data_IF_077900667080
#
_entry.id   IF_077900667080
#
_cell.length_a   1.000
_cell.length_b   1.000
_cell.length_c   1.000
_cell.angle_alpha   90.00
_cell.angle_beta   90.00
_cell.angle_gamma   90.00
#
_symmetry.space_group_name_H-M   'P 1'
#
loop_
_entity.id
_entity.type
_entity.pdbx_description
1 polymer ?
#
# COMPACT_ATOMS: atom_id res chain seq x y z
N UNK A 1 -3.78 -22.07 4.74
CA UNK A 1 -5.12 -21.10 4.62
C UNK A 1 -5.47 -20.40 5.94
N UNK A 2 -4.92 -20.44 7.07
CA UNK A 2 -5.59 -19.64 8.54
C UNK A 2 -5.07 -18.54 8.79
N UNK A 3 -3.78 -18.11 8.39
CA UNK A 3 -2.87 -17.43 9.65
C UNK A 3 -3.58 -16.12 8.13
N UNK A 4 -4.39 -15.55 8.59
CA UNK A 4 -4.71 -13.86 8.26
C UNK A 4 -4.35 -13.19 9.37
N UNK A 5 -3.16 -12.41 8.94
CA UNK A 5 -2.96 -11.41 9.61
C UNK A 5 -3.17 -10.47 10.32
N UNK A 6 -4.43 -10.41 10.80
CA UNK A 6 -5.48 -9.79 10.94
C UNK A 6 -4.96 -8.12 11.78
N UNK A 7 -4.84 -9.09 12.76
CA UNK A 7 -4.60 -8.51 14.03
C UNK A 7 -3.55 -7.34 13.78
N UNK A 8 -2.12 -7.75 12.72
CA UNK A 8 -0.80 -7.25 13.27
C UNK A 8 -1.04 -5.92 11.90
N UNK A 9 -2.14 -6.47 10.64
CA UNK A 9 -2.31 -5.67 10.35
C UNK A 9 -3.22 -4.63 10.67
N UNK A 10 -4.25 -4.43 11.46
CA UNK A 10 -5.43 -3.56 12.31
C UNK A 10 -4.29 -2.70 13.36
N UNK A 11 -3.61 -3.58 13.44
CA UNK A 11 -2.22 -2.41 14.95
C UNK A 11 -1.35 -1.34 13.78
N UNK A 12 -0.64 -1.95 12.36
CA UNK A 12 -0.75 -0.87 11.39
C UNK A 12 -1.13 0.02 10.98
N UNK A 13 -2.46 -0.27 10.78
CA UNK A 13 -3.39 0.97 10.12
C UNK A 13 -3.76 1.56 11.18
N UNK A 14 -3.52 1.54 13.13
CA UNK A 14 -4.00 2.07 14.02
C UNK A 14 -2.93 3.24 14.00
N UNK A 15 -1.75 2.76 13.78
CA UNK A 15 -0.43 3.78 14.12
C UNK A 15 -0.31 4.29 13.07
N UNK A 16 -0.34 3.81 11.58
CA UNK A 16 -0.65 4.98 10.54
C UNK A 16 -1.15 5.75 10.76
N UNK A 17 -2.61 5.32 11.03
CA UNK A 17 -3.66 6.68 10.82
C UNK A 17 -3.56 7.76 12.12
N UNK A 18 -2.74 7.53 13.23
CA UNK A 18 -1.90 7.98 14.01
C UNK A 18 -1.08 9.21 14.23
N UNK A 19 -0.45 8.83 13.11
CA UNK A 19 0.87 9.75 12.80
C UNK A 19 0.01 10.48 11.45
N UNK A 20 -0.65 9.58 10.15
CA UNK A 20 -1.24 11.17 9.93
C UNK A 20 -2.02 11.81 10.48
N UNK A 21 -2.97 11.73 11.05
CA UNK A 21 -4.00 12.77 12.36
C UNK A 21 -2.85 13.65 13.16
N UNK A 22 -1.98 12.69 13.63
CA UNK A 22 -0.53 13.99 14.12
C UNK A 22 -0.19 14.55 13.24
N UNK A 23 0.29 14.71 11.80
CA UNK A 23 0.91 15.05 11.28
C UNK A 23 0.07 16.30 10.41
N UNK A 24 -1.05 16.00 10.53
CA UNK A 24 -2.52 17.56 10.04
C UNK A 24 -2.53 18.04 10.87
N UNK A 25 -2.66 17.78 12.44
CA UNK A 25 -2.19 18.49 13.01
C UNK A 25 -1.34 19.57 13.44
N UNK A 26 -0.26 18.90 12.94
CA UNK A 26 1.16 20.08 13.16
C UNK A 26 1.03 20.83 11.77
N UNK A 27 0.63 20.32 10.85
CA UNK A 27 0.85 21.21 9.56
C UNK A 27 -0.49 22.26 9.62
N UNK A 28 -1.60 22.20 10.30
CA UNK A 28 -2.40 23.29 10.90
C UNK A 28 -2.25 24.42 11.54
N UNK A 29 -1.44 23.68 12.62
CA UNK A 29 -0.62 24.84 13.47
C UNK A 29 0.76 25.69 12.48
N UNK A 30 1.08 25.11 11.96
CA UNK A 30 2.15 25.70 11.37
C UNK A 30 1.43 26.76 10.07
N UNK A 31 -0.02 26.46 9.71
CA UNK A 31 -0.34 27.22 8.93
C UNK A 31 -0.80 28.52 9.45
N UNK A 32 -1.27 28.15 10.85
CA UNK A 32 -1.80 28.98 11.82
C UNK A 32 -0.85 30.19 12.35
N UNK A 33 0.60 29.67 12.38
CA UNK A 33 1.74 30.87 12.68
C UNK A 33 1.94 31.46 11.48
N UNK A 34 2.04 30.94 10.25
CA UNK A 34 2.15 31.51 8.98
C UNK A 34 1.52 32.68 8.81
N UNK A 35 -0.05 32.37 9.29
CA UNK A 35 -0.72 33.05 8.85
C UNK A 35 -0.63 34.47 10.00
N UNK A 36 0.06 34.32 11.63
CA UNK A 36 0.34 35.01 12.23
C UNK A 36 1.31 36.16 12.09
N UNK A 37 2.60 35.16 11.58
CA UNK A 37 3.68 36.17 10.75
C UNK A 37 3.33 37.18 9.83
N UNK A 38 2.58 36.47 8.91
CA UNK A 38 1.90 37.30 7.71
C UNK A 38 0.91 38.35 8.18
N UNK A 39 0.17 38.41 8.92
CA UNK A 39 -0.64 39.83 10.01
C UNK A 39 0.15 40.83 11.13
N UNK A 40 1.01 40.07 11.35
CA UNK A 40 2.11 41.48 12.07
C UNK A 40 3.41 41.77 11.56
N UNK A 41 3.23 41.79 10.04
CA UNK A 41 3.48 42.79 8.86
C UNK A 41 5.63 43.01 9.15
N UNK A 42 5.86 42.50 9.91
CA UNK A 42 7.45 42.07 10.35
C UNK A 42 7.99 41.40 9.12
N UNK A 43 7.52 40.59 8.54
CA UNK A 43 8.09 39.64 7.62
C UNK A 43 9.39 39.77 6.32
N UNK A 44 10.18 38.82 5.95
CA UNK A 44 10.70 39.28 5.06
C UNK A 44 9.86 38.17 3.84
N UNK A 45 9.90 38.82 2.74
CA UNK A 45 8.34 38.18 1.13
C UNK A 45 9.32 36.82 1.38
N UNK A 46 10.40 36.94 0.93
CA UNK A 46 11.38 35.24 1.12
C UNK A 46 11.72 34.61 1.47
N UNK A 47 10.95 34.98 3.27
CA UNK A 47 10.60 33.90 4.19
C UNK A 47 9.25 33.42 4.15
N UNK A 48 8.20 33.87 3.90
CA UNK A 48 7.20 34.30 3.47
C UNK A 48 6.66 33.18 2.46
N UNK A 49 7.12 33.49 0.91
CA UNK A 49 7.18 32.19 -0.06
C UNK A 49 7.79 31.17 0.31
N UNK A 50 8.70 30.65 0.78
CA UNK A 50 9.68 29.91 1.57
C UNK A 50 9.07 28.87 2.23
N UNK A 51 8.11 29.31 3.09
CA UNK A 51 7.70 28.77 4.46
C UNK A 51 5.95 28.45 4.17
N UNK A 52 5.67 29.20 2.69
CA UNK A 52 4.44 28.44 1.92
C UNK A 52 4.50 27.64 1.16
N UNK A 53 5.45 27.52 0.34
CA UNK A 53 6.52 26.36 -0.66
C UNK A 53 6.55 25.03 0.41
N UNK A 54 7.07 25.01 1.46
CA UNK A 54 7.11 24.17 2.71
C UNK A 54 5.72 23.48 2.82
N UNK A 55 4.62 24.48 2.99
CA UNK A 55 3.80 24.14 3.48
C UNK A 55 3.00 23.01 2.62
N UNK A 56 3.12 23.72 1.49
CA UNK A 56 2.51 23.28 0.42
C UNK A 56 2.71 22.02 -0.38
N UNK A 57 4.21 21.96 0.12
CA UNK A 57 5.23 20.22 -0.26
C UNK A 57 4.48 18.93 0.91
N UNK A 58 4.66 20.12 1.89
CA UNK A 58 3.95 18.94 3.28
C UNK A 58 2.36 18.25 3.04
N UNK A 59 1.56 19.47 2.49
CA UNK A 59 0.32 19.08 2.33
C UNK A 59 0.27 17.61 0.97
N UNK A 60 0.34 18.20 0.35
CA UNK A 60 0.68 17.28 -0.75
C UNK A 60 0.62 15.94 -0.45
N UNK A 61 2.29 15.80 0.30
CA UNK A 61 2.62 14.38 0.53
C UNK A 61 1.81 13.78 1.58
N UNK A 62 1.22 14.77 2.58
CA UNK A 62 0.38 14.06 3.41
C UNK A 62 -1.11 13.86 2.91
N UNK A 63 -1.33 14.61 1.79
CA UNK A 63 -2.70 14.15 1.27
C UNK A 63 -2.20 12.59 0.45
N UNK A 64 -1.52 12.33 -0.37
CA UNK A 64 -0.69 11.41 -1.23
C UNK A 64 -0.54 10.14 -0.19
N UNK A 65 0.53 10.19 1.55
CA UNK A 65 0.32 9.44 2.09
C UNK A 65 -1.47 8.95 2.33
N UNK A 66 -2.24 9.99 2.82
CA UNK A 66 -3.72 9.58 3.27
C UNK A 66 -3.73 8.88 2.45
N UNK A 67 -3.87 9.26 0.76
CA UNK A 67 -4.97 8.72 -0.58
C UNK A 67 -4.20 6.99 -0.62
N UNK A 68 -2.94 7.05 -0.47
CA UNK A 68 -2.17 5.33 -0.24
C UNK A 68 -2.69 4.94 0.69
N UNK A 69 -2.85 4.91 1.95
CA UNK A 69 -3.80 4.34 3.14
C UNK A 69 -5.00 4.16 2.81
N UNK A 70 -5.75 4.83 2.15
CA UNK A 70 -7.08 4.56 1.93
C UNK A 70 -7.12 3.33 1.09
N UNK A 71 -6.52 3.49 -0.11
CA UNK A 71 -6.49 2.73 -1.28
C UNK A 71 -5.99 1.12 -0.61
N UNK A 72 -5.02 0.83 0.01
CA UNK A 72 -4.96 -0.36 0.84
C UNK A 72 -5.66 -0.82 1.29
N UNK A 73 -6.26 0.09 2.35
CA UNK A 73 -7.72 -0.45 3.16
C UNK A 73 -8.90 -0.54 2.25
N UNK A 74 -9.34 -0.43 1.37
CA UNK A 74 -10.11 -0.37 0.20
C UNK A 74 -10.08 -1.59 -0.39
N UNK A 75 -8.88 -2.20 -0.96
CA UNK A 75 -8.54 -3.02 -1.46
C UNK A 75 -8.61 -4.24 -0.44
N UNK A 76 -7.98 -4.36 0.62
CA UNK A 76 -8.21 -5.14 1.83
C UNK A 76 -9.38 -5.70 2.03
N UNK A 77 -10.62 -4.05 2.34
CA UNK A 77 -11.93 -4.82 2.33
C UNK A 77 -12.77 -5.39 1.41
N UNK A 78 -12.30 -5.34 0.03
CA UNK A 78 -12.48 -6.04 -1.34
C UNK A 78 -12.18 -7.06 -0.94
N UNK A 79 -11.37 -7.28 -0.69
CA UNK A 79 -10.52 -9.12 -0.64
C UNK A 79 -11.15 -9.63 0.55
N UNK A 80 -11.60 -8.97 1.60
CA UNK A 80 -12.33 -9.81 2.43
C UNK A 80 -13.53 -10.26 2.03
N UNK A 81 -14.37 -9.21 1.51
CA UNK A 81 -15.94 -9.40 0.82
C UNK A 81 -15.81 -10.15 -0.06
N UNK A 82 -14.61 -10.47 -0.98
CA UNK A 82 -14.45 -11.14 -2.12
C UNK A 82 -14.35 -12.83 -1.29
N UNK A 83 -13.54 -12.93 -0.40
CA UNK A 83 -13.59 -14.23 0.41
C UNK A 83 -14.76 -14.45 1.20
N UNK A 84 -15.33 -13.89 1.77
CA UNK A 84 -16.44 -13.94 2.43
C UNK A 84 -17.87 -14.79 1.59
N UNK A 85 -18.22 -13.57 0.23
CA UNK A 85 -18.60 -14.39 -0.88
C UNK A 85 -18.78 -15.85 -1.28
N UNK A 86 -17.45 -15.94 -1.31
CA UNK A 86 -17.20 -17.31 -1.81
C UNK A 86 -17.39 -18.44 -0.69
N UNK A 87 -16.73 -17.82 0.74
CA UNK A 87 -17.23 -18.90 1.80
C UNK A 87 -18.80 -19.14 1.79
N UNK A 88 -19.32 -18.05 1.55
CA UNK A 88 -21.27 -17.99 1.39
C UNK A 88 -21.83 -19.51 0.52
N UNK A 89 -21.03 -18.83 -1.02
CA UNK A 89 -21.40 -20.05 -1.86
C UNK A 89 -21.25 -21.59 -1.48
N UNK A 90 -20.01 -21.62 -1.18
CA UNK A 90 -19.56 -23.02 -0.22
C UNK A 90 -20.25 -23.54 0.79
N UNK A 91 -21.00 -22.62 1.80
CA UNK A 91 -21.16 -23.39 3.00
C UNK A 91 -22.54 -23.24 2.32
N UNK A 92 -23.45 -22.36 1.73
CA UNK A 92 -24.72 -22.10 1.71
C UNK A 92 -24.87 -23.86 0.98
N UNK A 93 -24.12 -24.88 -0.09
CA UNK A 93 -23.88 -25.84 -0.72
C UNK A 93 -23.85 -26.91 0.67
N UNK A 94 -23.55 -26.64 1.73
CA UNK A 94 -22.91 -27.86 2.29
C UNK A 94 -24.38 -27.89 3.25
N UNK A 95 -25.07 -26.64 3.91
CA UNK A 95 -26.34 -27.08 4.01
C UNK A 95 -27.62 -27.40 3.38
N UNK A 96 -27.59 -27.78 1.91
CA UNK A 96 -27.99 -28.01 1.10
C UNK A 96 -28.03 -29.70 1.20
N UNK A 97 -26.97 -30.45 1.52
CA UNK A 97 -26.66 -32.01 1.48
C UNK A 97 -27.29 -32.58 2.35
N UNK A 98 -27.40 -31.98 3.63
CA UNK A 98 -28.42 -32.45 4.82
C UNK A 98 -30.14 -32.55 4.35
N UNK A 99 -30.54 -31.61 3.53
CA UNK A 99 -32.08 -31.88 2.78
C UNK A 99 -32.35 -33.30 2.53
N UNK A 100 -30.94 -33.91 1.40
CA UNK A 100 -31.68 -35.33 1.32
C UNK A 100 -31.20 -36.31 2.29
N UNK A 101 -30.67 -36.16 3.20
CA UNK A 101 -31.29 -37.30 4.87
C UNK A 101 -32.68 -37.41 5.04
N UNK A 102 -33.76 -37.53 4.05
CA UNK A 102 -35.09 -37.94 4.45
C UNK A 102 -34.67 -39.51 4.99
N UNK A 103 -34.83 -40.44 5.48
CA UNK A 103 -34.94 -41.85 5.47
C UNK A 103 -35.73 -42.36 4.47
N UNK A 104 -35.35 -42.75 3.27
CA UNK A 104 -35.97 -43.54 2.33
C UNK A 104 -36.49 -44.60 3.38
N UNK A 105 -37.73 -44.93 3.20
CA UNK A 105 -38.12 -46.33 3.40
C UNK A 105 -37.47 -47.60 2.59
N UNK A 106 -37.29 -48.70 3.43
CA UNK A 106 -36.48 -49.60 2.65
C UNK A 106 -37.62 -50.25 1.82
N UNK A 107 -37.35 -51.00 0.69
CA UNK A 107 -38.16 -51.57 -0.44
C UNK A 107 -36.97 -52.39 -1.29
N UNK A 108 -36.43 -53.64 -0.05
CA UNK A 108 -35.70 -54.10 -1.24
C UNK A 108 -35.98 -54.76 -2.57
N UNK A 109 -35.12 -54.57 -3.35
CA UNK A 109 -35.19 -54.82 -4.73
C UNK A 109 -33.39 -55.52 -5.09
N UNK A 110 -33.31 -56.84 -5.29
CA UNK A 110 -32.52 -57.18 -6.15
C UNK A 110 -32.01 -57.05 -7.12
N UNK A 111 -30.40 -56.88 -7.52
CA UNK A 111 -29.87 -55.83 -8.79
C UNK A 111 -30.32 -57.85 -9.94
N UNK A 112 -30.39 -56.92 -11.22
CA UNK A 112 -30.90 -57.62 -12.56
C UNK A 112 -30.47 -58.57 -13.37
N UNK A 113 -29.30 -59.36 -12.56
CA UNK A 113 -28.37 -60.37 -13.36
C UNK A 113 -28.59 -61.44 -12.72
N UNK A 114 -29.78 -62.58 -12.35
CA UNK A 114 -29.38 -63.92 -11.94
C UNK A 114 -30.43 -64.49 -12.24
N UNK A 115 -30.20 -64.46 -14.09
CA UNK A 115 -31.33 -65.72 -14.57
C UNK A 115 -30.48 -67.10 -15.12
N UNK A 116 -30.91 -67.91 -14.39
CA UNK A 116 -30.62 -69.61 -14.39
C UNK A 116 -30.96 -70.22 -15.73
N UNK A 117 -29.98 -70.90 -16.09
CA UNK A 117 -30.99 -71.88 -17.58
C UNK A 117 -30.02 -72.96 -16.84
N UNK A 118 -30.86 -74.10 -17.01
CA UNK A 118 -30.20 -75.48 -16.63
C UNK A 118 -30.41 -76.95 -17.85
N UNK A 119 -29.79 -76.82 -18.59
CA UNK A 119 -30.26 -78.09 -19.48
C UNK A 119 -28.88 -78.79 -19.85
N UNK A 120 -28.43 -80.45 -19.08
CA UNK A 120 -27.79 -81.41 -20.00
C UNK A 120 -27.01 -81.26 -20.87
N UNK A 121 -25.80 -82.23 -20.61
CA UNK A 121 -25.40 -82.78 -21.63
C UNK A 121 -23.58 -83.35 -21.43
N UNK A 122 -23.02 -84.15 -20.48
CA UNK A 122 -22.10 -85.08 -21.22
C UNK A 122 -20.23 -84.85 -20.87
N UNK A 123 -19.82 -86.01 -20.34
CA UNK A 123 -18.60 -85.91 -20.65
C UNK A 123 -17.32 -85.53 -19.94
N UNK A 124 -16.23 -85.64 -18.87
CA UNK A 124 -15.34 -86.41 -18.06
C UNK A 124 -13.79 -85.28 -18.95
N UNK A 125 -12.73 -85.67 -18.07
CA UNK A 125 -11.71 -84.44 -17.70
C UNK A 125 -10.40 -84.56 -18.33
N UNK A 126 -9.28 -84.94 -17.60
CA UNK A 126 -8.60 -83.60 -16.49
C UNK A 126 -8.07 -82.22 -17.17
N UNK A 127 -6.99 -81.99 -16.03
CA UNK A 127 -5.39 -82.09 -15.77
C UNK A 127 -5.03 -80.93 -14.47
N UNK A 128 -4.14 -81.73 -13.80
CA UNK A 128 -2.92 -80.35 -12.93
C UNK A 128 -1.94 -81.36 -13.69
N UNK A 129 -0.27 -80.51 -13.84
CA UNK A 129 0.45 -79.92 -12.77
C UNK A 129 0.80 -78.93 -13.06
N UNK A 130 1.52 -78.32 -11.77
CA UNK A 130 3.04 -77.80 -11.83
C UNK A 130 3.84 -76.76 -12.15
N UNK A 131 4.62 -76.14 -11.46
CA UNK A 131 5.85 -75.44 -11.64
C UNK A 131 6.14 -73.98 -12.11
N UNK A 132 6.38 -73.03 -11.50
CA UNK A 132 7.44 -72.22 -11.63
C UNK A 132 7.56 -70.55 -11.17
N UNK A 133 8.74 -70.50 -10.53
CA UNK A 133 9.45 -68.94 -10.78
C UNK A 133 8.29 -67.30 -9.72
N UNK A 134 9.49 -67.34 -8.53
CA UNK A 134 8.87 -66.24 -7.94
C UNK A 134 9.06 -64.82 -8.73
N UNK A 135 7.97 -64.15 -8.40
CA UNK A 135 8.48 -62.38 -9.38
C UNK A 135 7.25 -61.90 -7.79
N UNK A 136 7.76 -61.07 -6.97
CA UNK A 136 7.11 -60.16 -5.98
C UNK A 136 6.44 -59.10 -6.23
N UNK A 137 5.08 -58.77 -6.50
CA UNK A 137 4.24 -57.96 -6.32
C UNK A 137 2.63 -58.35 -6.11
N UNK A 138 2.60 -58.39 -3.97
CA UNK A 138 1.60 -58.68 -3.39
C UNK A 138 1.05 -57.83 -3.09
N UNK A 139 0.49 -56.54 -3.52
CA UNK A 139 -0.72 -55.65 -3.17
C UNK A 139 -1.58 -56.51 -2.37
N UNK A 140 -1.63 -56.92 -1.28
CA UNK A 140 -2.70 -57.40 -0.03
C UNK A 140 -3.15 -56.11 0.34
N UNK A 141 -4.41 -56.25 -0.83
CA UNK A 141 -5.86 -55.54 -0.04
C UNK A 141 -6.09 -56.13 0.80
N UNK A 142 -5.90 -55.95 1.96
CA UNK A 142 -6.95 -56.48 2.97
C UNK A 142 -8.15 -56.17 3.31
N UNK A 143 -8.76 -57.29 2.89
CA UNK A 143 -10.00 -57.08 3.30
C UNK A 143 -10.42 -56.23 5.11
N UNK A 144 -10.90 -55.26 4.97
CA UNK A 144 -11.50 -54.72 5.99
C UNK A 144 -12.84 -54.91 6.50
N UNK A 145 -13.16 -56.08 7.37
CA UNK A 145 -14.66 -56.33 8.29
C UNK A 145 -15.35 -55.49 8.46
N UNK A 146 -16.61 -55.31 7.74
CA UNK A 146 -17.74 -54.47 7.67
C UNK A 146 -18.08 -54.24 8.80
N UNK A 147 -17.79 -52.90 9.58
CA UNK A 147 -18.43 -52.23 10.79
C UNK A 147 -19.28 -50.78 10.05
N UNK A 148 -20.76 -50.80 10.27
CA UNK A 148 -20.78 -49.40 9.35
C UNK A 148 -20.40 -48.65 10.24
N UNK A 149 -19.73 -47.13 9.88
CA UNK A 149 -19.36 -45.98 10.64
C UNK A 149 -20.56 -45.64 11.43
N UNK A 150 -20.81 -46.23 12.88
CA UNK A 150 -21.53 -44.92 13.68
C UNK A 150 -22.00 -43.76 13.34
N UNK A 151 -22.92 -43.26 13.17
CA UNK A 151 -23.29 -42.13 13.03
C UNK A 151 -23.22 -41.29 14.02
N UNK A 152 -23.10 -41.43 14.86
CA UNK A 152 -22.83 -40.81 16.19
C UNK A 152 -20.89 -40.28 16.00
N UNK A 153 -20.21 -40.67 14.92
CA UNK A 153 -18.94 -40.56 15.03
C UNK A 153 -18.90 -39.03 14.00
N UNK A 154 -19.68 -39.23 13.16
CA UNK A 154 -19.92 -38.08 12.26
C UNK A 154 -20.12 -37.14 13.05
N UNK A 155 -21.17 -36.93 13.57
CA UNK A 155 -21.88 -35.82 14.20
C UNK A 155 -21.37 -34.80 15.29
N UNK A 156 -20.21 -35.27 16.09
CA UNK A 156 -19.53 -35.19 16.74
C UNK A 156 -18.26 -34.06 16.21
N UNK A 157 -18.02 -34.25 14.84
CA UNK A 157 -16.37 -33.45 14.27
C UNK A 157 -17.58 -32.55 13.77
N UNK A 158 -18.71 -32.02 13.53
CA UNK A 158 -19.14 -31.18 12.93
C UNK A 158 -19.66 -29.92 14.10
N UNK A 159 -19.89 -30.20 15.18
CA UNK A 159 -19.98 -29.78 16.79
C UNK A 159 -19.15 -28.85 16.79
N UNK A 160 -17.55 -29.54 16.44
CA UNK A 160 -16.43 -28.90 17.12
C UNK A 160 -15.81 -28.11 16.09
N UNK A 161 -16.12 -27.64 14.64
CA UNK A 161 -15.89 -27.06 13.87
C UNK A 161 -16.10 -25.73 14.19
N UNK A 162 -17.43 -25.60 14.04
CA UNK A 162 -18.35 -24.81 13.75
C UNK A 162 -18.23 -23.42 15.57
N UNK A 163 -17.96 -23.89 16.62
CA UNK A 163 -17.34 -22.90 17.60
C UNK A 163 -16.23 -22.12 17.25
N UNK A 164 -14.97 -22.72 16.46
CA UNK A 164 -14.04 -21.84 16.00
C UNK A 164 -14.44 -20.56 14.58
N UNK A 165 -14.95 -21.51 14.30
CA UNK A 165 -15.28 -20.27 12.73
C UNK A 165 -16.37 -19.38 12.91
N UNK A 166 -16.96 -19.75 13.99
CA UNK A 166 -17.92 -18.10 14.59
C UNK A 166 -16.89 -17.25 14.95
N UNK A 167 -15.86 -17.74 15.66
CA UNK A 167 -15.16 -16.29 16.61
C UNK A 167 -14.42 -15.76 15.58
N UNK A 168 -14.03 -16.24 14.20
CA UNK A 168 -13.13 -15.97 13.22
C UNK A 168 -14.32 -15.17 12.36
N UNK A 169 -15.33 -14.82 12.18
CA UNK A 169 -16.21 -14.34 11.45
C UNK A 169 -16.56 -13.13 12.29
N UNK A 170 -16.40 -13.61 13.74
CA UNK A 170 -16.95 -12.03 14.57
C UNK A 170 -15.54 -11.05 14.72
N UNK A 171 -14.22 -11.76 14.59
CA UNK A 171 -12.87 -10.81 14.36
C UNK A 171 -12.87 -10.10 13.22
N UNK A 172 -13.07 -10.69 12.21
CA UNK A 172 -13.15 -10.25 10.98
C UNK A 172 -14.33 -9.25 10.34
N UNK A 173 -15.15 -9.24 11.13
CA UNK A 173 -17.03 -8.00 11.04
C UNK A 173 -16.40 -7.36 11.90
N UNK A 174 -15.28 -6.85 12.94
CA UNK A 174 -15.24 -6.07 13.79
C UNK A 174 -14.09 -5.10 12.96
N UNK A 175 -12.98 -6.16 12.74
CA UNK A 175 -12.03 -5.56 11.94
C UNK A 175 -12.12 -4.56 10.17
N UNK A 176 -13.17 -5.14 10.01
CA UNK A 176 -14.01 -4.24 8.98
C UNK A 176 -14.52 -3.28 9.59
N UNK A 177 -15.29 -3.51 10.13
CA UNK A 177 -16.14 -2.13 11.06
C UNK A 177 -14.81 -0.70 11.48
N UNK A 178 -13.47 -1.62 12.31
CA UNK A 178 -12.66 -0.32 11.75
C UNK A 178 -11.97 0.08 10.90
N UNK A 179 -12.04 -0.66 9.91
CA UNK A 179 -11.36 -0.21 8.50
C UNK A 179 -12.19 1.03 8.03
N UNK A 180 -13.46 0.23 7.93
CA UNK A 180 -14.58 1.14 7.37
C UNK A 180 -14.53 2.96 7.83
N UNK A 181 -14.62 2.80 9.73
CA UNK A 181 -14.43 3.54 10.14
C UNK A 181 -13.09 4.54 9.85
N UNK A 182 -12.06 3.75 9.87
CA UNK A 182 -10.36 4.38 9.68
C UNK A 182 -10.83 4.94 8.00
N UNK A 183 -10.81 4.43 7.11
CA UNK A 183 -11.85 4.92 5.92
C UNK A 183 -12.33 6.81 5.72
N UNK A 184 -13.48 6.25 6.63
CA UNK A 184 -14.09 7.71 6.87
C UNK A 184 -13.48 8.82 7.51
N UNK A 185 -12.55 8.93 8.14
CA UNK A 185 -12.03 9.43 9.23
C UNK A 185 -10.76 9.74 8.00
N UNK A 186 -10.06 8.85 7.30
CA UNK A 186 -8.73 9.62 6.26
C UNK A 186 -9.39 10.45 5.07
N UNK A 187 -11.13 9.75 4.93
CA UNK A 187 -11.42 10.67 3.84
C UNK A 187 -11.80 12.05 4.59
N UNK A 188 -12.29 12.77 5.69
CA UNK A 188 -12.26 13.58 6.44
C UNK A 188 -10.89 14.45 6.09
N UNK A 189 -9.86 13.50 6.40
CA UNK A 189 -8.63 14.24 6.27
C UNK A 189 -8.50 14.80 4.97
N UNK A 190 -8.46 13.49 4.82
CA UNK A 190 -8.59 13.98 2.84
C UNK A 190 -9.42 15.62 1.95
N UNK A 191 -10.14 15.23 2.35
CA UNK A 191 -11.57 16.91 2.17
C UNK A 191 -10.61 17.45 2.79
N UNK A 192 -10.21 17.98 4.09
CA UNK A 192 -9.64 19.11 5.06
C UNK A 192 -8.48 19.42 4.10
N UNK A 193 -7.43 18.58 3.71
CA UNK A 193 -5.91 19.06 3.28
C UNK A 193 -6.15 19.18 1.61
N UNK A 194 -7.47 18.81 1.10
CA UNK A 194 -7.85 19.02 -0.27
C UNK A 194 -8.88 20.53 -0.47
N UNK A 195 -9.10 20.85 0.49
CA UNK A 195 -9.56 22.71 0.36
C UNK A 195 -8.55 23.48 0.96
N UNK A 196 -7.45 22.65 1.87
CA UNK A 196 -6.25 23.73 2.33
C UNK A 196 -5.49 23.93 1.36
N UNK A 197 -5.28 23.11 0.38
CA UNK A 197 -4.57 23.07 -1.03
C UNK A 197 -5.39 24.29 -2.37
N UNK A 198 -6.65 23.94 -2.19
CA UNK A 198 -7.39 24.60 -3.22
C UNK A 198 -7.95 25.58 -2.71
N UNK A 199 -7.87 26.03 -1.80
CA UNK A 199 -8.15 27.84 -0.98
C UNK A 199 -6.78 28.55 -1.08
N UNK A 200 -5.49 28.13 -1.03
CA UNK A 200 -4.38 28.50 -1.19
C UNK A 200 -3.93 28.72 -2.61
N UNK A 201 -4.59 28.27 -3.90
CA UNK A 201 -4.52 28.25 -5.07
C UNK A 201 -3.32 27.28 -5.46
N UNK A 202 -3.63 27.09 -6.70
CA UNK A 202 -2.82 25.65 -7.70
C UNK A 202 -1.43 26.53 -7.67
N UNK A 203 -0.30 25.97 -6.35
CA UNK A 203 0.98 26.06 -6.51
C UNK A 203 1.14 24.84 -7.09
N UNK A 204 0.38 24.10 -8.11
CA UNK A 204 1.44 22.76 -8.38
C UNK A 204 2.73 23.36 -8.79
N UNK A 205 3.51 22.89 -8.15
CA UNK A 205 5.19 22.98 -8.51
C UNK A 205 5.83 23.29 -9.18
N UNK A 206 5.59 24.90 -9.40
CA UNK A 206 6.68 25.30 -10.18
C UNK A 206 8.04 25.52 -9.73
N UNK A 207 8.93 24.26 -9.72
CA UNK A 207 10.51 24.95 -9.49
C UNK A 207 10.75 26.02 -10.76
N UNK A 208 9.55 26.46 -11.40
CA UNK A 208 10.03 27.37 -12.28
C UNK A 208 10.16 28.73 -11.67
N UNK A 209 9.08 28.75 -10.88
CA UNK A 209 8.73 30.45 -10.25
C UNK A 209 10.38 31.36 -9.20
N UNK A 210 11.01 30.08 -8.74
CA UNK A 210 12.16 30.30 -7.90
C UNK A 210 13.69 30.71 -9.40
N UNK A 211 13.19 30.33 -10.21
CA UNK A 211 13.68 30.67 -11.26
C UNK A 211 14.71 31.53 -12.18
N UNK A 212 13.43 32.22 -12.42
CA UNK A 212 12.73 33.62 -12.72
C UNK A 212 13.49 34.76 -11.92
N UNK A 213 13.24 34.72 -10.52
CA UNK A 213 13.78 35.19 -9.06
C UNK A 213 15.41 34.75 -9.20
N UNK A 214 15.87 34.25 -9.72
CA UNK A 214 16.90 33.64 -9.27
C UNK A 214 18.17 34.30 -10.61
N UNK A 215 17.26 34.37 -11.92
CA UNK A 215 17.52 35.19 -13.16
C UNK A 215 18.12 37.01 -12.79
N UNK A 216 16.47 37.32 -12.02
CA UNK A 216 16.32 38.52 -11.42
C UNK A 216 17.65 38.79 -11.03
N UNK A 217 18.17 38.31 -9.90
CA UNK A 217 19.40 38.60 -9.00
C UNK A 217 20.05 38.07 -9.39
N UNK A 218 20.64 37.30 -10.44
CA UNK A 218 22.00 37.09 -11.16
C UNK A 218 22.41 37.79 -12.39
N UNK A 219 21.00 38.43 -12.98
CA UNK A 219 21.80 39.73 -13.91
C UNK A 219 21.65 41.33 -13.21
N UNK A 220 20.77 41.22 -11.86
CA UNK A 220 21.08 42.10 -10.98
C UNK A 220 22.77 42.42 -10.88
N UNK A 221 23.26 41.36 -10.42
CA UNK A 221 24.78 40.71 -10.07
C UNK A 221 26.05 40.92 -11.00
N UNK A 222 25.15 40.49 -12.45
CA UNK A 222 26.14 40.82 -13.54
C UNK A 222 26.33 42.35 -13.78
N UNK A 223 24.88 42.90 -13.86
CA UNK A 223 25.66 44.52 -14.30
C UNK A 223 25.88 45.38 -12.89
N UNK A 224 26.13 45.00 -11.63
CA UNK A 224 26.78 45.45 -10.74
C UNK A 224 28.25 45.22 -11.11
N UNK A 225 28.61 43.85 -11.14
CA UNK A 225 29.69 43.90 -12.05
C UNK A 225 30.33 44.40 -13.17
N UNK A 226 29.55 44.53 -14.16
CA UNK A 226 29.79 45.37 -15.62
C UNK A 226 30.29 47.01 -14.87
N UNK A 227 29.24 47.24 -14.13
CA UNK A 227 29.32 48.79 -13.25
C UNK A 227 31.52 48.77 -12.83
N UNK A 228 31.46 47.88 -12.36
CA UNK A 228 32.08 48.29 -11.56
C UNK A 228 33.77 47.83 -12.13
N UNK A 229 32.92 46.83 -13.12
CA UNK A 229 34.73 46.79 -13.75
C UNK A 229 34.74 47.92 -15.15
N UNK A 230 33.60 48.30 -15.90
CA UNK A 230 33.93 49.73 -16.55
C UNK A 230 34.36 51.09 -15.71
N UNK A 231 34.04 51.11 -14.33
CA UNK A 231 34.86 51.90 -13.67
C UNK A 231 36.47 51.81 -13.27
N UNK A 232 36.77 50.82 -13.32
CA UNK A 232 37.82 49.97 -13.03
C UNK A 232 38.85 50.61 -14.11
N UNK A 233 38.32 50.05 -15.62
CA UNK A 233 38.56 50.49 -16.71
C UNK A 233 38.49 51.93 -17.39
N UNK A 234 37.81 52.34 -16.67
CA UNK A 234 37.61 53.74 -17.16
C UNK A 234 39.12 54.57 -16.25
N UNK A 235 39.27 54.48 -15.28
CA UNK A 235 40.20 54.70 -14.14
C UNK A 235 42.06 54.67 -14.87
N UNK A 236 41.98 53.70 -16.08
CA UNK A 236 43.70 53.44 -16.82
C UNK A 236 43.35 55.05 -17.26
N UNK A 237 43.35 55.89 -17.95
CA UNK A 237 43.64 57.19 -17.91
C UNK A 237 43.94 58.16 -17.02
N UNK A 238 43.08 57.77 -15.96
CA UNK A 238 43.82 58.35 -14.79
C UNK A 238 44.80 58.21 -14.06
N UNK A 239 45.57 56.90 -14.48
CA UNK A 239 46.48 56.06 -13.78
C UNK A 239 47.65 56.06 -14.80
N UNK A 240 47.14 56.53 -15.75
CA UNK A 240 48.24 57.15 -16.95
C UNK A 240 49.01 58.62 -16.60
N UNK A 241 47.89 59.21 -16.69
CA UNK A 241 48.68 60.28 -16.12
C UNK A 241 49.17 60.63 -14.82
N UNK A 242 49.21 60.16 -13.98
CA UNK A 242 50.02 60.08 -12.67
C UNK A 242 51.32 59.44 -13.09
N UNK A 243 51.40 58.18 -13.64
CA UNK A 243 52.70 57.66 -13.73
C UNK A 243 53.28 58.83 -14.46
N UNK A 244 52.90 59.08 -15.68
CA UNK A 244 53.79 60.65 -16.53
C UNK A 244 53.92 61.66 -15.61
N UNK A 245 52.98 62.06 -14.58
CA UNK A 245 54.21 62.87 -13.83
C UNK A 245 54.88 62.37 -13.25
N UNK A 246 55.20 61.27 -12.60
CA UNK A 246 56.12 60.48 -11.78
C UNK A 246 57.03 60.26 -12.73
N UNK A 247 57.81 59.61 -13.93
CA UNK A 247 58.49 59.99 -14.91
C UNK A 247 58.87 61.05 -14.88
N UNK A 248 58.24 62.21 -15.23
CA UNK A 248 58.50 63.52 -15.32
C UNK A 248 59.41 64.13 -14.27
N UNK A 249 59.07 63.74 -13.00
CA UNK A 249 59.50 64.05 -11.71
C UNK A 249 60.88 63.33 -11.74
N UNK A 250 61.05 62.33 -11.71
CA UNK A 250 62.05 61.74 -12.24
C UNK A 250 63.43 61.66 -13.13
N UNK A 251 62.59 62.22 -14.45
CA UNK A 251 63.91 62.71 -15.08
C UNK A 251 64.44 64.04 -14.80
N UNK A 252 63.43 64.89 -14.34
CA UNK A 252 63.48 65.97 -13.44
C UNK A 252 64.95 66.01 -12.38
N UNK A 253 64.17 65.02 -11.46
CA UNK A 253 65.23 64.48 -10.48
C UNK A 253 66.82 64.19 -11.01
N UNK A 254 66.54 63.14 -11.73
CA UNK A 254 68.38 62.80 -12.35
C UNK A 254 68.88 63.63 -12.68
N UNK A 255 68.42 64.87 -13.51
CA UNK A 255 69.13 65.85 -14.24
C UNK A 255 69.68 67.35 -13.16
N UNK A 256 69.17 67.21 -12.42
CA UNK A 256 68.71 68.84 -11.74
C UNK A 256 69.58 68.08 -10.11
N UNK A 257 69.42 66.73 -9.75
CA UNK A 257 70.06 66.64 -8.05
C UNK A 257 71.46 65.61 -8.30
N UNK A 258 71.30 64.82 -9.48
CA UNK A 258 72.19 64.17 -9.85
C UNK A 258 73.20 64.73 -10.77
#
# INVERSE_FOLDING_TARGET
MFDDPIVEIQELTVLVKNDITALNVALTDLQTIQNMEIADGNYSEDKVVHSTAVCDDLKSRLMGATKQLQDVLTTRTENIKAHENRKQIFSANASREDQFKQPARTVTEPPPWSSSSNTYGSAQPPVLPSNGGQVGSQLRRRLAVDSPPSQQMEMSMLQQVVPRQENYMQSRAVALHNVESTISELGGIFTHLATMVAQQGELAIRIDDNMDESLANVEGAHSSLLRHLNQISSNRWLLIKIFAVLILFLIVFLFFVA
#
